data_IF_831234958572
#
_entry.id   IF_831234958572
#
_cell.length_a   1.000
_cell.length_b   1.000
_cell.length_c   1.000
_cell.angle_alpha   90.00
_cell.angle_beta   90.00
_cell.angle_gamma   90.00
#
_symmetry.space_group_name_H-M   'P 1'
#
loop_
_entity.id
_entity.type
_entity.pdbx_description
1 polymer ?
#
# COMPACT_ATOMS: atom_id res chain seq x y z
N UNK A 1 11.05 -13.92 20.03
CA UNK A 1 10.43 -15.01 20.63
C UNK A 1 9.07 -15.34 19.87
N UNK A 2 8.72 -16.01 18.62
CA UNK A 2 7.11 -16.04 17.72
C UNK A 2 6.33 -16.24 18.83
N UNK A 3 5.32 -15.67 18.85
CA UNK A 3 3.92 -15.92 19.10
C UNK A 3 3.05 -16.16 18.16
N UNK A 4 2.96 -17.47 17.55
CA UNK A 4 2.25 -18.38 16.64
C UNK A 4 0.75 -17.92 17.45
N UNK A 5 0.13 -17.03 17.50
CA UNK A 5 -1.32 -17.16 18.36
C UNK A 5 -2.28 -18.26 17.33
N UNK A 6 -2.17 -19.09 17.61
CA UNK A 6 -3.24 -20.21 16.47
C UNK A 6 -4.58 -20.27 16.85
N UNK A 7 -5.26 -19.13 16.67
CA UNK A 7 -6.54 -19.01 16.38
C UNK A 7 -7.70 -18.54 15.73
N UNK A 8 -7.88 -19.91 14.76
CA UNK A 8 -8.81 -20.00 14.31
C UNK A 8 -9.11 -18.88 12.75
N UNK A 9 -8.27 -17.81 12.52
CA UNK A 9 -8.33 -17.10 11.50
C UNK A 9 -7.23 -17.95 10.22
N UNK A 10 -7.10 -16.95 9.20
CA UNK A 10 -6.80 -17.18 7.66
C UNK A 10 -5.12 -17.82 8.14
N UNK A 11 -4.29 -17.70 6.87
CA UNK A 11 -2.81 -17.83 7.08
C UNK A 11 -2.32 -16.76 7.19
N UNK A 12 -1.49 -16.01 8.16
CA UNK A 12 -1.35 -14.76 8.65
C UNK A 12 -0.40 -14.62 9.41
N UNK A 13 0.83 -13.68 8.78
CA UNK A 13 2.04 -13.10 9.42
C UNK A 13 2.03 -11.57 10.16
N UNK A 14 2.13 -11.47 11.22
CA UNK A 14 2.24 -9.89 12.26
C UNK A 14 3.81 -9.61 12.13
N UNK A 15 4.29 -8.71 11.92
CA UNK A 15 5.76 -8.29 11.83
C UNK A 15 5.42 -6.74 12.97
N UNK A 16 6.28 -6.66 13.55
CA UNK A 16 6.04 -5.04 14.15
C UNK A 16 7.57 -4.76 14.57
N UNK A 17 8.07 -3.22 14.59
CA UNK A 17 9.70 -3.02 14.13
C UNK A 17 9.18 -1.62 15.33
N UNK A 18 9.97 -0.96 16.39
CA UNK A 18 10.20 0.32 16.52
C UNK A 18 10.92 1.01 15.93
N UNK A 19 9.86 2.17 15.70
CA UNK A 19 10.68 3.31 14.68
C UNK A 19 11.24 4.27 14.95
N UNK A 20 11.48 3.95 16.63
CA UNK A 20 11.57 5.57 17.72
C UNK A 20 10.80 6.66 18.29
N UNK A 21 11.36 7.09 18.62
CA UNK A 21 10.14 8.33 19.38
C UNK A 21 8.56 7.90 19.84
N UNK A 22 8.66 6.24 20.46
CA UNK A 22 7.72 5.80 21.15
C UNK A 22 6.56 5.38 20.40
N UNK A 23 7.29 5.22 19.19
CA UNK A 23 6.19 4.50 17.71
C UNK A 23 6.47 3.11 17.14
N UNK A 24 5.80 2.37 16.78
CA UNK A 24 5.74 0.68 16.28
C UNK A 24 4.81 1.18 15.11
N UNK A 25 5.84 0.43 14.02
CA UNK A 25 5.44 0.13 12.86
C UNK A 25 4.69 -1.25 12.94
N UNK A 26 3.50 -1.51 12.51
CA UNK A 26 2.96 -3.10 12.50
C UNK A 26 2.45 -3.22 11.50
N UNK A 27 2.74 -4.61 10.79
CA UNK A 27 1.85 -5.13 9.74
C UNK A 27 1.55 -6.46 10.08
N UNK A 28 0.58 -6.37 9.56
CA UNK A 28 -0.66 -8.13 9.05
C UNK A 28 -0.23 -8.31 7.77
N UNK A 29 0.09 -9.52 7.84
CA UNK A 29 -0.05 -9.89 6.10
C UNK A 29 -0.66 -11.39 6.18
N UNK A 30 -1.88 -11.52 5.33
CA UNK A 30 -2.70 -12.49 5.69
C UNK A 30 -3.77 -12.74 4.23
N UNK A 31 -3.69 -13.64 4.45
CA UNK A 31 -4.70 -15.24 3.24
C UNK A 31 -5.99 -15.02 3.57
N UNK A 32 -7.16 -14.52 3.17
CA UNK A 32 -8.19 -14.56 3.82
C UNK A 32 -8.87 -15.99 3.44
N UNK A 33 -9.68 -16.63 4.52
CA UNK A 33 -10.08 -17.67 4.26
C UNK A 33 -11.02 -18.13 2.93
N UNK A 34 -11.94 -17.01 2.85
CA UNK A 34 -12.98 -16.74 2.21
C UNK A 34 -12.59 -16.43 0.86
N UNK A 35 -11.06 -16.26 0.30
CA UNK A 35 -10.72 -16.00 -0.61
C UNK A 35 -9.52 -15.92 -0.90
N UNK A 36 -8.88 -17.31 -1.33
CA UNK A 36 -7.23 -17.45 -0.78
C UNK A 36 -6.29 -16.89 -2.17
N UNK A 37 -7.08 -16.27 -3.00
CA UNK A 37 -6.17 -15.59 -4.27
C UNK A 37 -6.40 -14.25 -3.99
N UNK A 38 -6.65 -13.89 -2.59
CA UNK A 38 -6.62 -12.26 -2.18
C UNK A 38 -5.29 -12.39 -1.30
N UNK A 39 -4.38 -11.45 -1.65
CA UNK A 39 -3.08 -11.35 0.10
C UNK A 39 -3.48 -10.07 0.06
N UNK A 40 -3.86 -10.03 1.24
CA UNK A 40 -4.09 -8.65 2.48
C UNK A 40 -2.96 -8.26 3.16
N UNK A 41 -2.74 -6.92 3.02
CA UNK A 41 -1.35 -6.50 3.77
C UNK A 41 -2.53 -4.87 4.47
N UNK A 42 -2.30 -5.13 5.73
CA UNK A 42 -2.91 -4.16 6.79
C UNK A 42 -1.79 -3.87 7.61
N UNK A 43 -0.92 -2.39 6.88
CA UNK A 43 0.58 -1.61 7.71
C UNK A 43 -0.68 -0.63 8.63
N UNK A 44 0.29 -0.24 10.27
CA UNK A 44 0.12 0.92 10.71
C UNK A 44 1.35 1.52 11.34
N UNK A 45 1.25 2.72 11.88
CA UNK A 45 2.05 3.27 12.64
C UNK A 45 1.15 3.82 14.02
N UNK A 46 1.51 3.39 14.77
CA UNK A 46 1.29 3.51 16.54
C UNK A 46 1.86 3.79 17.36
N UNK A 47 1.50 4.53 18.34
CA UNK A 47 2.05 4.92 19.45
C UNK A 47 1.81 4.49 20.64
N UNK A 48 2.68 3.53 21.19
CA UNK A 48 3.15 2.46 21.90
C UNK A 48 3.31 3.27 23.66
N UNK A 49 4.37 4.09 23.27
CA UNK A 49 4.86 4.73 24.87
C UNK A 49 5.05 6.16 24.89
N UNK A 50 4.18 6.93 24.18
CA UNK A 50 4.10 8.30 24.69
C UNK A 50 3.63 8.96 25.78
N UNK A 51 4.42 8.88 26.67
CA UNK A 51 4.53 9.13 28.33
C UNK A 51 4.70 10.70 28.39
N UNK A 52 4.23 11.16 29.90
CA UNK A 52 4.61 12.78 30.34
C UNK A 52 6.00 12.91 29.89
N UNK A 53 6.07 13.85 29.12
CA UNK A 53 7.96 14.09 28.57
C UNK A 53 8.32 14.10 27.38
N UNK A 54 7.55 13.54 26.67
CA UNK A 54 8.08 12.64 25.53
C UNK A 54 7.27 13.72 23.83
N UNK A 55 6.53 14.97 24.56
CA UNK A 55 5.68 15.58 24.03
C UNK A 55 4.47 15.39 23.34
N UNK A 56 3.66 14.48 23.91
CA UNK A 56 2.82 14.11 24.17
C UNK A 56 1.91 13.74 22.46
N UNK A 57 3.12 14.31 21.47
CA UNK A 57 2.78 13.39 20.15
C UNK A 57 3.99 13.35 19.29
N UNK A 58 3.54 12.21 18.37
CA UNK A 58 4.79 12.14 17.76
C UNK A 58 5.00 12.91 16.86
N UNK A 59 6.37 13.70 16.02
CA UNK A 59 6.51 14.04 14.96
C UNK A 59 5.54 13.73 14.00
N UNK A 60 5.44 14.60 12.99
CA UNK A 60 4.90 14.39 11.84
C UNK A 60 5.63 13.05 11.09
N UNK A 61 4.35 11.93 11.10
CA UNK A 61 5.15 10.92 9.79
C UNK A 61 4.25 10.23 8.87
N UNK A 62 4.27 9.93 7.80
CA UNK A 62 3.79 9.51 7.03
C UNK A 62 4.18 7.78 6.85
N UNK A 63 3.09 6.99 6.34
CA UNK A 63 2.93 5.50 6.14
C UNK A 63 3.26 5.22 4.75
N UNK A 64 4.33 4.82 4.16
CA UNK A 64 4.65 4.73 3.10
C UNK A 64 4.66 3.21 2.22
N UNK A 65 3.76 2.75 1.94
CA UNK A 65 3.67 0.98 1.27
C UNK A 65 4.06 2.04 -0.48
N UNK A 66 5.61 0.50 -0.26
CA UNK A 66 6.61 1.09 -1.90
C UNK A 66 6.58 -0.16 -2.54
N UNK A 67 5.62 -1.02 -3.32
CA UNK A 67 6.26 -2.19 -3.29
C UNK A 67 6.78 -1.62 -5.02
N UNK A 68 7.50 -2.70 -5.39
CA UNK A 68 8.52 -2.83 -6.93
C UNK A 68 8.29 -4.14 -7.26
N UNK A 69 7.73 -4.18 -8.86
CA UNK A 69 7.05 -5.19 -9.56
C UNK A 69 8.05 -5.45 -10.76
N UNK A 70 8.84 -6.57 -10.89
CA UNK A 70 9.82 -7.19 -12.16
C UNK A 70 8.47 -6.79 -13.04
N UNK A 71 9.33 -6.90 -14.34
CA UNK A 71 8.49 -6.52 -15.30
C UNK A 71 9.43 -7.89 -16.82
N UNK A 72 8.26 -8.61 -17.31
CA UNK A 72 8.67 -9.59 -18.46
C UNK A 72 8.49 -8.69 -19.79
N UNK A 73 7.57 -7.85 -19.91
CA UNK A 73 7.30 -7.32 -21.40
C UNK A 73 7.07 -5.64 -20.58
N UNK A 74 8.04 -5.02 -20.16
CA UNK A 74 8.39 -3.80 -20.35
C UNK A 74 7.75 -2.63 -20.91
N UNK A 75 7.91 -2.89 -22.44
CA UNK A 75 7.05 -2.42 -23.49
C UNK A 75 5.55 -2.35 -23.76
N UNK A 76 5.30 -3.65 -22.99
CA UNK A 76 3.83 -4.33 -22.97
C UNK A 76 3.12 -4.19 -21.70
N UNK A 77 3.46 -3.23 -20.98
CA UNK A 77 3.17 -3.51 -19.53
C UNK A 77 2.35 -1.78 -18.95
N UNK A 78 1.62 -1.78 -18.32
CA UNK A 78 1.11 -0.47 -18.16
C UNK A 78 0.28 -0.47 -16.45
N UNK A 79 0.66 0.66 -16.17
CA UNK A 79 -0.65 0.96 -14.87
C UNK A 79 -1.78 1.67 -15.75
N UNK A 80 -3.27 1.43 -14.88
CA UNK A 80 -4.44 1.67 -15.57
C UNK A 80 -5.06 1.84 -13.99
N UNK A 81 -6.43 2.71 -14.28
CA UNK A 81 -6.74 3.07 -12.73
C UNK A 81 -8.20 3.86 -13.17
N UNK A 82 -9.09 3.93 -12.75
CA UNK A 82 -9.91 5.59 -12.79
C UNK A 82 -9.77 6.20 -11.51
N UNK A 83 -9.77 7.14 -11.46
CA UNK A 83 -9.56 8.42 -10.57
C UNK A 83 -11.05 8.68 -9.91
N UNK A 84 -10.42 9.54 -8.69
CA UNK A 84 -12.04 9.97 -8.08
C UNK A 84 -12.47 11.08 -8.81
N UNK A 85 -12.40 11.56 -9.65
CA UNK A 85 -13.02 12.42 -10.59
C UNK A 85 -13.89 11.58 -11.71
N UNK A 86 -13.23 10.23 -11.76
CA UNK A 86 -13.98 9.39 -13.24
C UNK A 86 -13.03 9.48 -13.98
N UNK A 87 -11.91 10.28 -14.08
CA UNK A 87 -10.94 10.47 -15.35
C UNK A 87 -10.35 8.74 -15.19
N UNK A 88 -10.34 8.15 -16.79
CA UNK A 88 -9.50 6.92 -16.71
C UNK A 88 -8.05 7.48 -17.06
N UNK A 89 -7.02 6.58 -16.24
CA UNK A 89 -5.74 6.81 -16.99
C UNK A 89 -5.11 5.09 -17.00
N UNK A 90 -4.06 5.41 -18.21
CA UNK A 90 -3.05 4.44 -18.75
C UNK A 90 -1.79 4.93 -18.90
N UNK A 91 -0.41 4.66 -17.77
CA UNK A 91 0.32 5.30 -17.60
C UNK A 91 1.57 3.72 -18.46
N UNK A 92 2.01 4.37 -18.85
CA UNK A 92 3.30 3.47 -20.22
C UNK A 92 4.89 3.47 -19.58
N UNK A 93 5.46 2.66 -19.71
CA UNK A 93 6.80 2.41 -19.24
C UNK A 93 7.69 3.92 -19.91
N UNK A 94 7.17 4.61 -20.39
CA UNK A 94 7.59 5.72 -21.36
C UNK A 94 7.37 7.10 -20.33
N UNK A 95 5.92 6.90 -19.68
CA UNK A 95 5.73 8.13 -18.98
C UNK A 95 6.39 8.98 -18.30
N UNK A 96 7.63 8.26 -17.81
CA UNK A 96 8.18 9.07 -16.96
C UNK A 96 7.57 8.65 -15.60
N UNK A 97 8.28 9.35 -13.98
CA UNK A 97 7.90 9.33 -12.58
C UNK A 97 6.40 9.78 -12.96
N UNK A 98 5.32 9.68 -12.82
CA UNK A 98 4.03 10.18 -12.12
C UNK A 98 3.24 10.45 -10.74
N UNK A 99 3.07 11.10 -10.11
CA UNK A 99 2.56 11.70 -9.22
C UNK A 99 1.28 12.05 -8.94
N UNK A 100 0.42 10.95 -8.06
CA UNK A 100 -1.32 11.49 -8.14
C UNK A 100 -1.76 12.26 -7.18
N UNK A 101 -2.55 12.82 -6.66
CA UNK A 101 -3.13 13.67 -5.38
C UNK A 101 -4.41 13.86 -5.71
N UNK A 102 -5.78 14.29 -4.63
CA UNK A 102 -6.45 15.35 -4.56
C UNK A 102 -7.99 14.23 -5.33
N UNK A 103 -8.32 14.53 -6.35
CA UNK A 103 -9.31 13.96 -6.96
C UNK A 103 -8.62 13.14 -8.45
N UNK A 104 -7.48 13.11 -8.73
CA UNK A 104 -6.92 12.47 -9.55
C UNK A 104 -6.15 11.01 -8.99
N UNK A 105 -6.42 11.20 -7.43
CA UNK A 105 -5.85 9.73 -6.76
C UNK A 105 -6.76 8.82 -7.93
N UNK A 106 -6.22 7.09 -7.34
CA UNK A 106 -6.88 6.20 -7.94
C UNK A 106 -7.96 6.16 -6.51
N UNK A 107 -9.26 5.66 -7.08
CA UNK A 107 -10.39 5.23 -6.03
C UNK A 107 -10.43 4.07 -6.00
N UNK A 108 -9.41 3.99 -4.98
CA UNK A 108 -9.22 2.86 -4.01
C UNK A 108 -8.60 1.45 -4.98
N UNK A 109 -8.25 1.28 -6.46
CA UNK A 109 -8.14 0.53 -6.93
C UNK A 109 -7.36 1.08 -8.25
N UNK A 110 -5.68 0.14 -8.63
CA UNK A 110 -5.47 0.71 -9.41
C UNK A 110 -4.38 -0.52 -9.71
N UNK A 111 -3.95 -1.41 -11.56
CA UNK A 111 -3.51 -2.25 -11.97
C UNK A 111 -2.53 -1.86 -12.66
N UNK A 112 -1.42 -3.17 -12.21
CA UNK A 112 -0.12 -3.19 -13.56
C UNK A 112 -0.92 -4.00 -14.44
N UNK A 113 -0.52 -3.76 -16.19
CA UNK A 113 -1.30 -5.31 -16.77
C UNK A 113 -0.22 -5.41 -17.86
N UNK A 114 0.03 -6.72 -18.27
CA UNK A 114 1.18 -7.12 -18.75
C UNK A 114 0.58 -8.04 -19.76
N UNK A 115 0.03 -7.22 -21.07
CA UNK A 115 -0.70 -7.36 -22.41
C UNK A 115 0.09 -8.70 -22.65
N UNK A 116 1.36 -8.96 -23.06
CA UNK A 116 1.63 -9.98 -23.47
C UNK A 116 1.86 -11.54 -22.40
N UNK A 117 1.23 -11.18 -21.44
CA UNK A 117 1.12 -12.11 -20.10
C UNK A 117 -0.85 -12.61 -20.27
N UNK A 118 -1.19 -11.55 -20.71
CA UNK A 118 -2.82 -11.59 -20.02
C UNK A 118 -3.18 -11.58 -18.99
N UNK A 119 -2.86 -10.66 -18.46
CA UNK A 119 -2.79 -10.78 -16.85
C UNK A 119 -2.68 -9.08 -16.30
N UNK A 120 -3.62 -8.91 -15.20
CA UNK A 120 -3.32 -8.54 -14.29
C UNK A 120 -3.36 -8.12 -12.71
N UNK A 121 -2.12 -7.51 -12.18
CA UNK A 121 -1.75 -7.71 -10.93
C UNK A 121 -2.88 -6.14 -10.41
N UNK A 122 -4.13 -6.81 -9.61
CA UNK A 122 -4.91 -5.53 -9.25
C UNK A 122 -4.57 -5.39 -7.64
N UNK A 123 -4.38 -3.88 -6.96
CA UNK A 123 -4.30 -3.13 -5.73
C UNK A 123 -4.99 -2.96 -5.97
N UNK A 124 -6.16 -3.25 -4.54
CA UNK A 124 -7.08 -2.55 -4.11
C UNK A 124 -6.51 -2.14 -2.79
N UNK A 125 -7.35 -0.91 -2.53
CA UNK A 125 -6.92 -0.26 -0.92
C UNK A 125 -7.77 0.88 -0.40
N UNK A 126 -8.03 1.26 0.74
CA UNK A 126 -8.70 2.35 1.65
C UNK A 126 -8.67 3.82 0.80
N UNK A 127 -9.36 4.28 -0.01
CA UNK A 127 -9.00 5.33 -0.52
C UNK A 127 -8.74 7.07 0.85
N UNK A 128 -9.53 6.38 1.75
CA UNK A 128 -9.80 7.18 2.75
C UNK A 128 -7.85 7.64 3.30
N UNK A 129 -7.57 6.48 3.92
CA UNK A 129 -6.11 5.89 4.13
C UNK A 129 -5.07 6.90 2.97
N UNK A 130 -5.06 7.25 2.30
CA UNK A 130 -4.01 7.38 1.41
C UNK A 130 -3.98 8.84 0.42
N UNK A 131 -3.39 9.48 0.73
CA UNK A 131 -3.12 11.08 0.51
C UNK A 131 -2.79 11.09 -0.94
N UNK A 132 -1.56 10.27 -0.97
CA UNK A 132 -0.81 10.56 -2.55
C UNK A 132 -0.63 9.28 -3.47
N UNK A 133 -0.65 8.79 -4.01
CA UNK A 133 0.12 8.03 -5.03
C UNK A 133 1.33 8.33 -5.95
N UNK A 134 2.25 7.51 -6.91
CA UNK A 134 3.06 7.38 -7.82
C UNK A 134 3.24 6.68 -8.30
N UNK A 135 3.93 6.33 -9.27
CA UNK A 135 4.13 5.72 -10.39
C UNK A 135 5.79 5.81 -10.58
N UNK A 136 6.31 5.35 -10.78
CA UNK A 136 7.64 4.98 -11.11
C UNK A 136 8.27 4.23 -11.93
N UNK A 137 9.02 4.42 -13.03
CA UNK A 137 9.39 3.37 -14.11
C UNK A 137 10.79 3.37 -13.86
N UNK A 138 11.20 1.71 -14.45
CA UNK A 138 12.65 1.93 -14.09
C UNK A 138 12.57 0.99 -15.36
N UNK A 139 13.78 0.85 -16.03
CA UNK A 139 14.28 -0.20 -17.14
C UNK A 139 13.00 -1.82 -17.22
N UNK A 140 13.25 -2.63 -16.38
CA UNK A 140 12.22 -3.41 -16.38
C UNK A 140 11.91 -4.02 -14.82
N UNK A 141 11.10 -2.07 -14.59
CA UNK A 141 10.90 -3.08 -12.82
C UNK A 141 9.77 -1.24 -12.71
N UNK A 142 8.51 -1.56 -12.15
CA UNK A 142 7.75 -0.53 -11.93
C UNK A 142 7.80 -0.61 -10.59
N UNK A 143 7.39 0.81 -9.83
CA UNK A 143 7.24 1.14 -8.51
C UNK A 143 5.76 1.61 -8.27
N UNK A 144 5.04 1.43 -7.43
CA UNK A 144 3.33 1.70 -7.03
C UNK A 144 3.29 1.95 -5.99
N UNK A 145 3.62 3.53 -5.65
CA UNK A 145 3.97 3.61 -4.31
C UNK A 145 2.73 4.38 -4.12
N UNK A 146 1.82 4.17 -2.43
CA UNK A 146 0.74 4.42 -1.83
C UNK A 146 1.45 5.12 -0.71
N UNK A 147 0.68 6.36 -0.29
CA UNK A 147 1.56 7.08 1.04
C UNK A 147 0.44 7.94 1.73
N UNK A 148 0.40 7.77 2.97
CA UNK A 148 -0.93 8.57 3.83
C UNK A 148 -0.43 9.81 3.79
N UNK A 149 -1.28 10.75 4.70
CA UNK A 149 -1.23 12.36 4.84
C UNK A 149 -0.01 12.13 6.14
N UNK A 150 0.53 13.06 5.91
CA UNK A 150 1.78 13.35 7.05
C UNK A 150 1.06 14.08 8.17
N UNK A 151 1.15 13.55 9.27
CA UNK A 151 0.50 13.74 10.28
C UNK A 151 1.24 13.54 12.06
N UNK A 152 0.90 13.74 12.73
CA UNK A 152 1.29 13.15 14.34
C UNK A 152 0.29 11.96 14.58
N UNK A 153 1.09 11.22 15.08
CA UNK A 153 0.74 9.82 15.53
C UNK A 153 -0.22 9.81 17.05
N UNK A 154 -0.84 9.47 17.66
CA UNK A 154 -1.39 9.06 18.99
C UNK A 154 -1.99 7.72 18.87
N UNK A 155 -2.28 7.46 20.59
CA UNK A 155 -3.22 5.71 20.68
C UNK A 155 -4.75 5.77 20.20
N UNK A 156 -5.03 7.25 19.92
CA UNK A 156 -6.21 6.80 18.80
C UNK A 156 -6.26 7.28 17.90
N UNK A 157 -5.53 7.89 17.08
CA UNK A 157 -5.41 8.06 15.79
C UNK A 157 -4.45 7.86 15.38
N UNK A 158 -3.72 6.23 15.03
CA UNK A 158 -3.12 5.98 13.97
C UNK A 158 -2.85 6.03 12.95
N UNK A 159 -1.72 5.93 11.96
CA UNK A 159 -1.99 6.17 10.74
C UNK A 159 -1.98 4.49 9.81
N UNK A 160 -2.98 4.59 9.06
CA UNK A 160 -2.74 2.99 8.67
C UNK A 160 -3.19 2.91 7.15
N UNK A 161 -2.90 2.12 6.06
CA UNK A 161 -2.81 1.45 5.19
C UNK A 161 -2.90 0.36 5.25
N UNK A 162 -4.53 0.02 4.69
CA UNK A 162 -5.00 -1.39 3.94
C UNK A 162 -5.28 -1.88 2.97
N UNK A 163 -4.73 -2.23 2.35
CA UNK A 163 -4.71 -3.18 1.08
C UNK A 163 -4.21 -4.36 0.70
N UNK A 164 -4.81 -5.03 -0.72
CA UNK A 164 -4.86 -6.14 -0.97
C UNK A 164 -4.20 -6.33 -2.73
N UNK A 165 -3.93 -7.30 -2.82
CA UNK A 165 -2.80 -7.90 -4.30
C UNK A 165 -3.70 -8.95 -4.60
N UNK A 166 -4.49 -9.04 -6.00
CA UNK A 166 -5.10 -10.15 -6.68
C UNK A 166 -4.74 -10.20 -8.14
N UNK A 167 -4.23 -11.29 -8.57
CA UNK A 167 -3.55 -11.46 -10.42
C UNK A 167 -4.98 -12.33 -10.87
N UNK A 168 -5.16 -11.53 -11.81
CA UNK A 168 -6.37 -12.05 -13.13
C UNK A 168 -6.07 -12.18 -14.30
N UNK A 169 -6.30 -13.17 -15.00
CA UNK A 169 -6.57 -13.12 -16.60
C UNK A 169 -7.19 -11.50 -16.98
N UNK A 170 -6.51 -11.36 -18.02
CA UNK A 170 -7.51 -10.27 -18.74
C UNK A 170 -7.79 -10.71 -20.41
#
# INVERSE_FOLDING_TARGET
>A
MKNLEHAGEGESLTLEGDIGGGLILHRRISIPKDDPNILQIDSGIVAHNVGAGSGGFSRLVCLRVHPTFNLLHPTETFVSFISTDGSKHEIWHDSGDQFYEGNLLPNGEWMLVDRCLGVALINRFNANEVRSCSVNWGMARVKMELSSEERPVSKQSPITISHQYEVKAI
#
